data_IF_780006010496
#
_entry.id   IF_780006010496
#
_cell.length_a   1.000
_cell.length_b   1.000
_cell.length_c   1.000
_cell.angle_alpha   90.00
_cell.angle_beta   90.00
_cell.angle_gamma   90.00
#
_symmetry.space_group_name_H-M   'P 1'
#
loop_
_entity.id
_entity.type
_entity.pdbx_description
1 polymer ?
#
# COMPACT_ATOMS: atom_id res chain seq x y z
N UNK A 1 -36.27 -25.85 -0.53
CA UNK A 1 -34.92 -25.19 -0.26
C UNK A 1 -34.04 -23.96 -1.24
N UNK A 2 -34.25 -23.06 -0.91
CA UNK A 2 -34.07 -21.44 -2.32
C UNK A 2 -32.32 -21.47 -2.25
N UNK A 3 -31.85 -21.57 -3.08
CA UNK A 3 -30.37 -21.34 -3.79
C UNK A 3 -30.45 -20.22 -3.33
N UNK A 4 -31.00 -19.00 -3.15
CA UNK A 4 -30.66 -17.49 -3.51
C UNK A 4 -30.83 -16.84 -1.48
N UNK A 5 -30.27 -17.41 -0.77
CA UNK A 5 -29.65 -16.76 0.89
C UNK A 5 -28.95 -16.23 0.86
N UNK A 6 -27.52 -16.32 0.08
CA UNK A 6 -26.06 -16.31 0.72
C UNK A 6 -25.75 -15.05 -0.48
N UNK A 7 -26.32 -14.11 -0.44
CA UNK A 7 -26.35 -12.67 -0.57
C UNK A 7 -25.70 -12.40 0.56
N UNK A 8 -24.28 -12.06 0.70
CA UNK A 8 -24.04 -11.71 1.86
C UNK A 8 -24.39 -10.50 1.57
N UNK A 9 -25.29 -10.27 2.96
CA UNK A 9 -25.92 -8.60 3.41
C UNK A 9 -24.37 -8.18 3.94
N UNK A 10 -23.00 -6.89 3.61
CA UNK A 10 -22.77 -6.20 3.55
C UNK A 10 -23.20 -5.58 4.97
N UNK A 11 -22.32 -5.38 6.14
CA UNK A 11 -22.81 -4.55 7.31
C UNK A 11 -22.58 -3.64 6.89
N UNK A 12 -23.30 -2.44 7.35
CA UNK A 12 -23.24 -1.20 7.39
C UNK A 12 -21.84 -0.51 7.42
N UNK A 13 -21.29 -0.95 8.36
CA UNK A 13 -19.75 -0.68 8.92
C UNK A 13 -18.91 -0.75 7.43
N UNK A 14 -19.17 -1.92 6.83
CA UNK A 14 -18.56 -2.56 5.74
C UNK A 14 -18.67 -1.46 4.55
N UNK A 15 -19.85 -0.86 4.53
CA UNK A 15 -20.07 -0.56 2.99
C UNK A 15 -19.75 1.54 3.42
N UNK A 16 -19.74 1.55 4.77
CA UNK A 16 -19.54 3.05 4.44
C UNK A 16 -17.87 2.73 4.73
N UNK A 17 -17.24 1.94 5.02
CA UNK A 17 -15.51 1.71 5.42
C UNK A 17 -15.38 1.58 3.75
N UNK A 18 -16.10 0.68 2.81
CA UNK A 18 -16.09 0.55 1.27
C UNK A 18 -16.11 2.03 0.53
N UNK A 19 -17.07 2.74 0.87
CA UNK A 19 -17.15 4.41 0.53
C UNK A 19 -15.65 5.34 0.83
N UNK A 20 -15.74 5.43 2.24
CA UNK A 20 -14.77 5.71 2.36
C UNK A 20 -13.41 5.60 1.47
N UNK A 21 -13.07 4.68 1.44
CA UNK A 21 -12.19 4.04 0.54
C UNK A 21 -11.85 4.44 -0.57
N UNK A 22 -13.13 4.23 -1.37
CA UNK A 22 -13.02 4.74 -2.94
C UNK A 22 -13.15 6.06 -2.82
N UNK A 23 -13.80 7.12 -2.38
CA UNK A 23 -13.34 7.99 -2.70
C UNK A 23 -11.98 9.06 -1.93
N UNK A 24 -11.14 8.09 -0.93
CA UNK A 24 -10.29 8.72 -1.25
C UNK A 24 -8.91 7.98 -2.00
N UNK A 25 -8.92 6.86 -2.81
CA UNK A 25 -8.06 6.77 -3.85
C UNK A 25 -9.05 7.97 -5.23
N UNK A 26 -10.01 8.38 -5.00
CA UNK A 26 -10.42 9.38 -6.19
C UNK A 26 -9.57 10.24 -6.12
N UNK A 27 -9.45 11.00 -4.63
CA UNK A 27 -9.00 11.67 -4.00
C UNK A 27 -7.50 11.97 -4.63
N UNK A 28 -6.50 11.06 -4.28
CA UNK A 28 -5.58 10.80 -4.49
C UNK A 28 -5.23 10.79 -6.21
N UNK A 29 -5.83 9.71 -6.86
CA UNK A 29 -6.34 9.91 -8.14
C UNK A 29 -6.10 11.48 -8.30
N UNK A 30 -6.83 12.18 -8.68
CA UNK A 30 -6.81 13.47 -8.61
C UNK A 30 -5.56 14.66 -8.11
N UNK A 31 -5.01 14.06 -7.35
CA UNK A 31 -3.68 14.74 -6.62
C UNK A 31 -2.66 14.28 -7.64
N UNK A 32 -2.72 12.58 -8.00
CA UNK A 32 -1.20 12.37 -8.60
C UNK A 32 -1.37 12.88 -9.91
N UNK A 33 -2.88 12.95 -10.88
CA UNK A 33 -2.42 13.57 -12.12
C UNK A 33 -2.08 14.72 -12.05
N UNK A 34 -2.56 15.95 -10.85
CA UNK A 34 -2.28 17.25 -10.88
C UNK A 34 -0.59 17.25 -10.85
N UNK A 35 0.12 16.52 -10.13
CA UNK A 35 1.09 15.90 -9.90
C UNK A 35 1.93 15.49 -10.96
N UNK A 36 1.45 14.66 -11.28
CA UNK A 36 2.11 14.57 -13.06
C UNK A 36 2.17 15.50 -13.74
N UNK A 37 0.90 16.22 -14.10
CA UNK A 37 1.38 17.33 -15.58
C UNK A 37 1.92 18.43 -14.81
N UNK A 38 2.12 18.69 -13.83
CA UNK A 38 2.75 19.80 -13.29
C UNK A 38 5.09 19.68 -12.68
N UNK A 39 5.05 18.52 -12.40
CA UNK A 39 6.34 17.67 -11.73
C UNK A 39 6.77 16.33 -11.30
N UNK A 40 7.25 16.07 -12.46
CA UNK A 40 7.18 14.46 -12.46
C UNK A 40 8.77 14.34 -11.37
N UNK A 41 9.39 14.56 -11.05
CA UNK A 41 10.52 14.93 -10.14
C UNK A 41 10.00 14.94 -8.83
N UNK A 42 8.42 15.21 -8.59
CA UNK A 42 8.39 15.15 -7.26
C UNK A 42 8.17 13.99 -6.62
N UNK A 43 8.63 14.20 -5.05
CA UNK A 43 8.29 12.59 -4.26
C UNK A 43 6.72 12.19 -4.12
N UNK A 44 5.82 13.28 -4.53
CA UNK A 44 4.19 13.40 -4.35
C UNK A 44 3.76 12.10 -5.20
N UNK A 45 4.49 12.08 -6.49
CA UNK A 45 4.21 10.79 -7.39
C UNK A 45 4.22 9.64 -6.51
N UNK A 46 5.45 9.47 -5.80
CA UNK A 46 5.72 7.88 -4.87
C UNK A 46 4.50 8.11 -3.70
N UNK A 47 4.21 9.34 -2.92
CA UNK A 47 3.31 9.25 -1.89
C UNK A 47 1.64 8.72 -2.52
N UNK A 48 1.73 9.22 -4.03
CA UNK A 48 0.20 9.18 -4.53
C UNK A 48 0.21 7.62 -4.83
N UNK A 49 1.15 7.14 -5.74
CA UNK A 49 1.53 5.82 -6.04
C UNK A 49 0.81 4.88 -4.87
N UNK A 50 1.57 4.87 -3.96
CA UNK A 50 1.50 4.11 -2.66
C UNK A 50 -0.05 4.38 -1.96
N UNK A 51 -0.83 5.86 -1.42
CA UNK A 51 -2.08 5.65 -1.24
C UNK A 51 -2.83 5.24 -1.95
N UNK A 52 -2.85 5.69 -3.41
CA UNK A 52 -3.98 5.27 -4.40
C UNK A 52 -4.16 3.90 -4.26
N UNK A 53 -2.59 2.72 -4.80
CA UNK A 53 -2.88 1.37 -4.21
C UNK A 53 -2.95 0.93 -3.39
N UNK A 54 -2.85 1.19 -1.76
CA UNK A 54 -3.51 0.87 -0.70
C UNK A 54 -4.69 0.58 -0.40
N UNK A 55 -5.48 2.16 -0.81
CA UNK A 55 -6.56 2.12 -0.70
C UNK A 55 -7.32 1.53 -1.45
N UNK A 56 -6.96 1.35 -3.33
CA UNK A 56 -7.82 0.62 -3.79
C UNK A 56 -8.16 -0.98 -3.87
N UNK A 57 -6.50 -1.31 -3.15
CA UNK A 57 -6.43 -2.70 -2.97
C UNK A 57 -7.33 -2.99 -1.88
N UNK A 58 -7.05 -2.54 -0.70
CA UNK A 58 -8.23 -2.29 0.48
C UNK A 58 -9.61 -1.69 0.34
N UNK A 59 -10.31 -1.45 -0.79
CA UNK A 59 -11.78 -1.48 -0.85
C UNK A 59 -11.57 -2.75 -1.92
N UNK A 60 -11.07 -2.78 -2.83
CA UNK A 60 -11.21 -4.79 -3.77
C UNK A 60 -11.43 -5.68 -2.68
N UNK A 61 -10.33 -6.03 -1.55
CA UNK A 61 -10.59 -6.81 -1.12
C UNK A 61 -11.92 -7.08 0.24
N UNK A 62 -11.89 -5.41 0.63
CA UNK A 62 -13.40 -5.53 1.40
C UNK A 62 -14.60 -5.37 0.43
N UNK A 63 -14.56 -5.56 -0.70
CA UNK A 63 -15.69 -5.59 -1.69
C UNK A 63 -16.09 -7.45 -2.02
N UNK A 64 -14.74 -7.91 -1.72
CA UNK A 64 -14.65 -9.83 -2.33
C UNK A 64 -14.70 -9.86 -0.95
N UNK A 65 -14.84 -10.16 0.00
CA UNK A 65 -14.81 -10.35 2.14
C UNK A 65 -15.24 -9.22 2.72
N UNK A 66 -16.48 -9.30 2.78
CA UNK A 66 -16.82 -8.29 4.06
C UNK A 66 -16.45 -8.33 5.34
N UNK A 67 -15.76 -9.77 5.55
CA UNK A 67 -15.46 -9.73 6.88
C UNK A 67 -14.30 -9.24 7.55
N UNK A 68 -13.37 -9.31 6.72
CA UNK A 68 -12.11 -8.23 7.08
C UNK A 68 -12.80 -6.61 7.43
N UNK A 69 -13.51 -6.21 7.70
CA UNK A 69 -13.93 -4.96 7.66
C UNK A 69 -13.23 -4.30 9.16
N UNK A 70 -13.62 -5.41 9.99
CA UNK A 70 -12.78 -4.95 11.30
C UNK A 70 -11.69 -5.04 11.72
N UNK A 71 -10.79 -5.80 10.50
CA UNK A 71 -9.48 -5.91 10.54
C UNK A 71 -8.79 -4.97 9.49
N UNK A 72 -9.75 -3.92 9.35
CA UNK A 72 -9.28 -2.90 7.48
C UNK A 72 -7.72 -1.93 8.18
N UNK A 73 -7.84 -1.65 9.49
CA UNK A 73 -6.61 -0.84 9.95
C UNK A 73 -5.10 -1.95 9.61
N UNK A 74 -4.93 -2.75 10.08
CA UNK A 74 -3.71 -3.25 10.20
C UNK A 74 -3.83 -4.04 8.56
N UNK A 75 -4.85 -4.23 7.98
CA UNK A 75 -4.50 -4.81 6.25
C UNK A 75 -4.10 -3.33 5.44
N UNK A 76 -4.76 -2.38 5.93
CA UNK A 76 -4.43 -1.35 5.07
C UNK A 76 -3.13 -1.23 5.67
N UNK A 77 -2.60 -1.44 7.03
CA UNK A 77 -0.83 -1.06 7.05
C UNK A 77 0.23 -1.99 6.35
N UNK A 78 -0.14 -2.89 6.20
CA UNK A 78 0.37 -4.18 5.66
C UNK A 78 0.59 -3.29 3.76
N UNK A 79 -0.82 -2.88 3.28
CA UNK A 79 -0.86 -2.81 2.27
C UNK A 79 0.23 -1.33 1.91
N UNK A 80 0.11 -0.55 2.63
CA UNK A 80 0.92 0.36 2.65
C UNK A 80 2.29 0.51 2.80
N UNK A 81 2.71 -0.81 3.79
CA UNK A 81 4.22 -0.72 3.68
C UNK A 81 4.83 -1.72 2.54
N UNK A 82 3.67 -2.44 1.94
CA UNK A 82 3.97 -3.26 0.75
C UNK A 82 4.21 -2.27 -0.79
N UNK A 83 3.40 -1.29 -0.42
CA UNK A 83 3.75 -0.59 -2.12
C UNK A 83 4.54 0.28 -1.46
N UNK A 84 5.28 0.99 -0.62
CA UNK A 84 6.45 1.68 0.01
C UNK A 84 7.55 0.37 -0.48
N UNK A 85 7.12 -0.50 -0.06
CA UNK A 85 8.66 -1.78 -0.16
C UNK A 85 8.84 -1.33 -1.79
N UNK A 86 7.55 -1.78 -2.56
CA UNK A 86 7.64 -2.14 -3.91
C UNK A 86 8.21 -0.88 -4.57
N UNK A 87 8.11 0.07 -4.50
CA UNK A 87 8.45 1.15 -5.35
C UNK A 87 10.47 1.59 -4.98
N UNK A 88 10.12 0.89 -3.79
CA UNK A 88 11.72 0.67 -3.68
C UNK A 88 12.31 -0.04 -3.85
N UNK A 89 12.42 -1.24 -4.47
CA UNK A 89 12.65 -2.52 -4.83
C UNK A 89 13.03 -2.11 -6.69
N UNK A 90 11.51 -1.11 -7.17
CA UNK A 90 11.61 -1.06 -8.57
C UNK A 90 12.85 -0.12 -8.82
N UNK A 91 12.98 0.74 -8.36
CA UNK A 91 14.08 2.17 -8.24
C UNK A 91 15.64 1.10 -7.53
N UNK A 92 16.05 0.26 -7.14
CA UNK A 92 16.71 -0.31 -6.57
C UNK A 92 17.32 -1.14 -7.97
N UNK A 93 16.71 -1.85 -8.39
CA UNK A 93 16.66 -2.18 -9.76
C UNK A 93 17.07 -1.95 -10.81
N UNK A 94 16.40 -0.54 -11.10
CA UNK A 94 16.61 0.31 -12.21
C UNK A 94 18.12 1.28 -11.88
N UNK A 95 18.42 1.47 -10.50
CA UNK A 95 19.62 2.48 -10.41
C UNK A 95 20.42 1.77 -9.26
N UNK A 96 21.74 1.14 -10.08
CA UNK A 96 22.40 0.30 -8.97
C UNK A 96 23.72 1.09 -8.46
N UNK A 97 24.05 2.17 -8.65
CA UNK A 97 25.13 2.73 -8.04
C UNK A 97 25.61 3.48 -6.74
N UNK A 98 26.29 3.35 -5.62
CA UNK A 98 26.06 3.68 -4.52
C UNK A 98 25.39 4.91 -4.42
N UNK A 99 25.59 6.10 -4.90
CA UNK A 99 25.12 7.37 -5.08
C UNK A 99 23.96 7.28 -5.62
N UNK A 100 23.05 6.17 -6.51
CA UNK A 100 21.58 6.38 -5.96
C UNK A 100 20.85 5.48 -5.40
N UNK A 101 22.14 4.71 -4.78
CA UNK A 101 21.32 4.07 -3.55
C UNK A 101 20.86 4.54 -2.47
N UNK A 102 21.84 5.69 -2.10
CA UNK A 102 22.35 6.58 -1.17
C UNK A 102 21.18 7.88 -1.44
N UNK A 103 20.71 7.84 -2.09
CA UNK A 103 19.47 8.70 -2.68
C UNK A 103 18.28 8.10 -2.99
N UNK A 104 17.94 6.98 -2.90
CA UNK A 104 16.85 6.10 -2.90
C UNK A 104 16.90 6.00 -1.14
N UNK A 105 17.36 5.88 -0.27
CA UNK A 105 17.28 5.73 1.26
C UNK A 105 16.70 7.63 1.48
N UNK A 106 17.49 8.52 1.22
CA UNK A 106 17.13 9.64 1.89
C UNK A 106 15.67 9.97 1.11
N UNK A 107 15.07 9.28 -0.04
CA UNK A 107 13.97 9.53 -0.89
C UNK A 107 12.77 8.82 0.36
N UNK A 108 13.36 7.75 0.56
CA UNK A 108 12.53 6.94 1.47
C UNK A 108 11.85 7.96 2.30
N UNK A 109 12.97 8.52 3.43
CA UNK A 109 12.95 9.42 4.59
C UNK A 109 11.69 10.73 3.93
N UNK A 110 11.55 11.24 2.97
CA UNK A 110 10.74 12.53 2.24
C UNK A 110 9.85 11.71 1.92
N UNK A 111 9.46 10.75 1.63
CA UNK A 111 7.97 10.34 0.93
C UNK A 111 7.76 9.49 2.25
N UNK A 112 7.97 8.92 3.46
CA UNK A 112 7.28 8.34 4.99
C UNK A 112 6.90 9.69 5.32
N UNK A 113 7.69 11.30 5.58
CA UNK A 113 7.07 11.77 6.12
C UNK A 113 5.75 12.68 5.62
N UNK A 114 5.95 12.50 4.18
CA UNK A 114 4.68 13.58 3.14
C UNK A 114 3.51 12.57 3.41
N UNK A 115 3.88 11.10 3.24
CA UNK A 115 2.85 9.92 4.04
C UNK A 115 2.25 10.17 4.88
N UNK A 116 2.77 10.33 5.86
CA UNK A 116 2.15 10.68 7.57
C UNK A 116 1.67 12.20 7.50
N UNK A 117 1.73 13.04 7.08
CA UNK A 117 1.68 14.23 6.84
C UNK A 117 0.59 14.22 6.10
N UNK A 118 -0.22 13.90 4.79
CA UNK A 118 -1.24 13.70 4.53
C UNK A 118 -2.12 12.92 4.94
N UNK A 119 -1.99 11.33 5.22
CA UNK A 119 -2.49 10.87 6.23
C UNK A 119 -3.12 11.63 7.59
N UNK A 120 -2.43 12.39 8.12
CA UNK A 120 -2.73 12.87 9.08
C UNK A 120 -3.27 14.65 8.69
N UNK A 121 -3.30 15.21 7.62
CA UNK A 121 -4.82 15.75 7.31
C UNK A 121 -5.64 15.30 6.58
N UNK A 122 -5.84 13.85 6.28
CA UNK A 122 -7.07 13.41 6.13
C UNK A 122 -8.06 13.00 7.03
N UNK A 123 -7.17 12.34 8.40
CA UNK A 123 -7.79 12.37 9.40
C UNK A 123 -8.37 13.77 10.41
N UNK A 124 -7.67 14.44 10.25
CA UNK A 124 -7.93 16.05 11.19
C UNK A 124 -9.41 15.93 10.44
N UNK A 125 -9.26 15.70 9.09
CA UNK A 125 -11.11 16.00 8.49
C UNK A 125 -12.16 15.18 8.57
N UNK A 126 -11.47 14.07 8.91
CA UNK A 126 -12.61 12.14 8.63
C UNK A 126 -11.95 11.68 10.16
N UNK A 127 -12.87 12.26 11.28
CA UNK A 127 -12.01 11.12 12.32
C UNK A 127 -12.50 10.03 12.45
N UNK A 128 -13.39 9.40 11.61
CA UNK A 128 -14.23 8.32 11.54
C UNK A 128 -13.23 6.95 10.89
N UNK A 129 -12.43 7.93 9.43
CA UNK A 129 -11.39 7.45 8.91
C UNK A 129 -10.15 6.79 9.58
N UNK A 130 -9.55 8.20 10.35
CA UNK A 130 -8.57 8.08 11.38
C UNK A 130 -8.78 7.01 12.91
N UNK A 131 -10.22 6.50 13.13
CA UNK A 131 -10.31 5.18 14.15
C UNK A 131 -10.62 4.04 13.45
N UNK A 132 -10.35 3.99 11.91
CA UNK A 132 -10.06 2.60 11.08
C UNK A 132 -9.11 2.61 10.89
N UNK A 133 -8.28 3.52 10.79
CA UNK A 133 -6.84 2.98 9.79
C UNK A 133 -5.55 3.75 10.74
N UNK A 134 -5.85 4.18 11.91
CA UNK A 134 -5.18 4.17 13.02
C UNK A 134 -3.86 3.82 13.52
N UNK A 135 -3.71 2.31 12.91
CA UNK A 135 -2.55 1.01 12.50
C UNK A 135 -1.68 1.88 11.81
N UNK A 136 -2.34 2.46 10.69
CA UNK A 136 -1.31 2.59 8.94
C UNK A 136 -0.64 3.92 9.43
N UNK A 137 -0.12 4.54 10.55
CA UNK A 137 0.31 5.55 11.06
C UNK A 137 1.36 5.59 12.45
N UNK A 138 2.29 6.58 12.29
CA UNK A 138 3.18 6.37 13.74
C UNK A 138 3.59 5.44 14.26
N UNK A 139 4.03 4.89 15.75
CA UNK A 139 4.80 4.01 15.99
C UNK A 139 3.86 2.59 15.52
N UNK A 140 2.80 2.16 15.72
CA UNK A 140 1.79 1.10 14.91
C UNK A 140 2.76 1.04 13.62
N UNK A 141 2.87 1.98 12.60
CA UNK A 141 3.02 2.02 11.74
C UNK A 141 4.59 1.56 11.17
N UNK A 142 5.71 2.28 11.90
CA UNK A 142 6.65 1.74 11.94
C UNK A 142 7.31 0.21 12.12
N UNK A 143 6.57 -0.41 12.92
CA UNK A 143 6.93 -1.63 13.22
C UNK A 143 6.32 -2.83 12.12
N UNK A 144 5.13 -2.53 11.51
CA UNK A 144 4.96 -2.68 10.56
C UNK A 144 5.60 -2.47 9.16
N UNK A 145 6.11 -1.41 8.84
CA UNK A 145 7.34 -0.61 7.94
C UNK A 145 8.66 -1.67 8.02
N UNK A 146 9.15 -1.64 9.42
CA UNK A 146 10.47 -2.97 9.68
C UNK A 146 10.24 -3.80 9.18
N UNK A 147 8.81 -4.56 9.19
CA UNK A 147 8.97 -5.92 9.07
C UNK A 147 8.62 -6.34 7.74
N UNK A 148 8.22 -5.44 7.00
CA UNK A 148 8.21 -5.28 5.73
C UNK A 148 9.44 -4.93 4.62
N UNK A 149 10.26 -4.27 4.93
CA UNK A 149 11.47 -4.02 4.39
C UNK A 149 12.29 -5.11 5.03
N UNK A 150 12.25 -6.12 5.82
CA UNK A 150 13.02 -7.65 6.07
C UNK A 150 12.63 -8.69 5.12
N UNK A 151 11.37 -8.92 5.29
CA UNK A 151 10.53 -9.25 4.68
C UNK A 151 10.21 -9.06 2.66
N UNK A 152 10.84 -7.82 1.91
CA UNK A 152 9.92 -8.00 1.37
C UNK A 152 11.30 -7.16 0.44
N UNK A 153 12.08 -6.47 1.13
CA UNK A 153 13.68 -5.93 0.60
C UNK A 153 14.93 -6.86 0.60
N UNK A 154 14.46 -7.46 1.73
CA UNK A 154 16.21 -8.21 2.32
C UNK A 154 15.77 -10.28 2.22
N UNK A 155 14.48 -9.98 1.80
CA UNK A 155 13.70 -11.71 1.15
C UNK A 155 14.30 -12.85 2.88
N UNK A 156 13.46 -11.70 4.11
CA UNK A 156 13.92 -12.53 5.61
C UNK A 156 12.21 -12.50 5.89
N UNK A 157 11.86 -13.80 4.57
CA UNK A 157 10.30 -14.24 4.63
C UNK A 157 10.03 -14.73 6.27
N UNK A 158 9.07 -14.28 6.93
CA UNK A 158 8.30 -14.64 8.13
C UNK A 158 7.43 -16.03 8.18
N UNK A 159 7.72 -16.55 6.89
CA UNK A 159 7.40 -17.85 6.66
C UNK A 159 7.76 -18.31 5.65
N UNK A 160 8.00 -19.64 5.49
CA UNK A 160 8.68 -20.71 4.16
C UNK A 160 7.17 -20.81 3.54
N UNK A 161 7.08 -20.80 2.33
CA UNK A 161 7.05 -21.31 0.72
C UNK A 161 7.81 -21.29 -0.16
N UNK A 162 7.34 -21.95 -0.74
CA UNK A 162 7.51 -22.23 -2.77
C UNK A 162 7.86 -21.41 -2.97
N UNK A 163 9.10 -20.88 -3.51
CA UNK A 163 9.56 -19.38 -3.62
C UNK A 163 9.39 -19.98 -5.64
N UNK A 164 8.62 -19.01 -6.56
CA UNK A 164 8.82 -18.47 -7.87
C UNK A 164 10.08 -18.34 -8.68
N UNK A 165 11.31 -17.63 -7.92
CA UNK A 165 12.42 -16.81 -8.05
C UNK A 165 11.80 -15.28 -8.96
N UNK A 166 10.34 -15.24 -9.30
CA UNK A 166 9.89 -14.00 -8.97
C UNK A 166 9.39 -12.97 -7.63
N UNK A 167 10.64 -12.66 -7.33
CA UNK A 167 10.42 -11.69 -6.03
C UNK A 167 9.31 -10.29 -5.85
N UNK A 168 8.81 -9.93 -6.97
CA UNK A 168 7.30 -9.37 -6.92
C UNK A 168 6.36 -10.24 -6.54
N UNK A 169 6.21 -11.87 -7.59
CA UNK A 169 5.15 -12.72 -7.36
C UNK A 169 5.08 -13.32 -5.70
N UNK A 170 6.49 -13.50 -5.15
CA UNK A 170 6.51 -13.76 -4.05
C UNK A 170 6.38 -13.31 -3.01
N UNK A 171 6.28 -11.98 -3.18
CA UNK A 171 6.16 -10.68 -2.08
C UNK A 171 4.89 -10.81 -2.06
N UNK A 172 4.15 -10.96 -3.84
CA UNK A 172 2.52 -10.80 -3.30
C UNK A 172 1.65 -12.35 -2.48
N UNK A 173 2.61 -13.68 -2.88
CA UNK A 173 2.48 -14.56 -1.84
C UNK A 173 2.24 -14.18 -0.22
N UNK A 174 3.27 -13.72 0.18
CA UNK A 174 3.82 -13.44 1.45
C UNK A 174 2.31 -12.80 1.75
N UNK A 175 2.47 -11.48 1.58
CA UNK A 175 1.08 -10.25 1.65
C UNK A 175 0.11 -11.39 1.68
N UNK A 176 -0.26 -12.00 0.56
CA UNK A 176 -1.68 -12.67 0.37
C UNK A 176 -1.60 -13.64 1.90
N UNK A 177 -0.78 -14.17 1.99
CA UNK A 177 -0.67 -15.02 3.76
C UNK A 177 -0.90 -14.36 4.88
N UNK A 178 -0.14 -13.30 5.13
CA UNK A 178 -0.39 -12.11 5.75
C UNK A 178 -1.71 -11.94 5.95
N UNK A 179 -2.77 -10.85 5.21
CA UNK A 179 -4.02 -10.58 5.17
C UNK A 179 -4.77 -11.73 5.70
N UNK A 180 -4.31 -12.86 4.85
CA UNK A 180 -5.22 -14.22 5.09
C UNK A 180 -5.25 -14.08 6.52
N UNK A 181 -4.51 -14.15 7.33
CA UNK A 181 -3.93 -14.52 8.91
C UNK A 181 -4.93 -13.34 9.75
N UNK A 182 -4.40 -12.00 8.64
CA UNK A 182 -5.72 -10.93 9.66
C UNK A 182 -6.74 -10.83 9.30
N UNK A 183 -7.50 -11.49 8.34
CA UNK A 183 -8.78 -10.64 8.02
C UNK A 183 -9.28 -12.54 8.45
N UNK A 184 -8.98 -13.48 9.01
CA UNK A 184 -9.30 -14.37 9.43
C UNK A 184 -10.08 -15.91 8.04
N UNK A 185 -9.57 -15.38 6.78
CA UNK A 185 -9.86 -15.97 5.70
C UNK A 185 -9.73 -17.51 5.90
N UNK A 186 -10.24 -18.21 5.29
CA UNK A 186 -10.04 -19.87 4.56
C UNK A 186 -9.59 -19.66 3.39
N UNK A 187 -9.15 -21.23 3.30
CA UNK A 187 -8.25 -21.24 2.29
C UNK A 187 -9.09 -21.14 0.71
N UNK A 188 -10.31 -20.96 0.92
CA UNK A 188 -11.40 -20.74 -0.54
C UNK A 188 -11.23 -19.60 -0.84
N UNK A 189 -10.93 -18.58 0.26
CA UNK A 189 -10.97 -17.19 -0.11
C UNK A 189 -9.01 -16.63 -0.14
N UNK A 190 -8.44 -17.56 -0.21
CA UNK A 190 -7.18 -17.26 -0.36
C UNK A 190 -6.60 -16.75 -1.76
N UNK A 191 -6.94 -17.39 -2.84
CA UNK A 191 -7.32 -17.26 -4.16
C UNK A 191 -7.77 -16.40 -4.08
N UNK A 192 -8.53 -15.55 -4.02
CA UNK A 192 -9.44 -14.52 -4.14
C UNK A 192 -8.85 -12.91 -3.89
N UNK A 193 -8.27 -13.37 -2.38
CA UNK A 193 -6.98 -12.38 -1.83
C UNK A 193 -5.10 -11.72 -3.26
N UNK A 194 -5.41 -13.32 -3.43
CA UNK A 194 -4.06 -13.19 -3.54
C UNK A 194 -4.46 -12.44 -5.75
N UNK A 195 -5.74 -12.64 -6.08
CA UNK A 195 -5.95 -12.37 -7.55
C UNK A 195 -6.02 -10.71 -7.30
N UNK A 196 -6.58 -10.21 -6.34
CA UNK A 196 -7.09 -8.59 -5.63
C UNK A 196 -5.58 -8.38 -5.75
N UNK A 197 -4.69 -8.67 -5.22
CA UNK A 197 -3.21 -8.21 -4.96
C UNK A 197 -2.42 -7.96 -6.20
N UNK A 198 -2.40 -9.36 -6.97
CA UNK A 198 -1.56 -9.72 -8.29
C UNK A 198 -2.35 -8.42 -9.53
N UNK A 199 -3.69 -8.23 -9.22
CA UNK A 199 -4.34 -7.29 -10.32
C UNK A 199 -3.79 -5.52 -9.57
N UNK A 200 -3.98 -5.45 -8.61
CA UNK A 200 -3.97 -4.28 -8.00
C UNK A 200 -1.75 -3.60 -8.33
N UNK A 201 -0.94 -4.89 -8.01
CA UNK A 201 0.74 -4.68 -8.52
C UNK A 201 0.73 -4.57 -10.07
N UNK A 202 -0.08 -5.17 -10.72
CA UNK A 202 0.01 -5.61 -12.29
C UNK A 202 -0.12 -4.64 -13.18
N UNK A 203 -1.65 -4.65 -12.72
CA UNK A 203 -2.31 -3.32 -13.88
C UNK A 203 -3.14 -2.26 -13.34
N UNK A 204 -2.62 -2.19 -11.94
CA UNK A 204 -2.83 -0.65 -11.54
C UNK A 204 -2.96 0.35 -12.00
N UNK A 205 -3.90 1.63 -12.80
CA UNK A 205 -3.44 2.58 -13.48
C UNK A 205 -2.85 3.55 -12.50
N UNK A 206 -2.27 3.42 -11.59
CA UNK A 206 -1.27 3.94 -10.89
C UNK A 206 0.21 3.76 -10.80
N UNK A 207 0.32 2.77 -11.30
CA UNK A 207 1.79 2.14 -12.07
C UNK A 207 2.05 3.27 -13.07
N UNK A 208 1.32 4.28 -13.22
CA UNK A 208 1.87 5.43 -14.43
C UNK A 208 2.53 6.26 -13.54
N UNK A 209 2.30 6.54 -12.19
CA UNK A 209 2.95 7.24 -11.42
C UNK A 209 4.39 7.25 -10.61
N UNK A 210 4.69 5.86 -10.55
CA UNK A 210 5.91 5.04 -10.71
C UNK A 210 6.96 5.09 -12.01
N UNK A 211 6.12 4.56 -13.24
CA UNK A 211 7.15 4.56 -15.04
C UNK A 211 7.26 5.86 -15.51
N UNK A 212 6.34 6.99 -14.59
CA UNK A 212 6.45 8.28 -15.21
C UNK A 212 7.21 9.66 -14.14
N UNK A 213 7.95 8.73 -12.70
CA UNK A 213 8.58 9.45 -12.04
C UNK A 213 9.71 9.68 -12.35
N UNK A 214 10.67 11.06 -12.38
CA UNK A 214 12.07 10.91 -13.03
C UNK A 214 12.85 11.13 -11.48
N UNK A 215 13.34 10.14 -11.38
CA UNK A 215 14.07 9.86 -10.05
C UNK A 215 15.52 10.50 -10.36
N UNK A 216 16.14 10.66 -11.76
CA UNK A 216 17.33 11.22 -11.58
C UNK A 216 17.12 12.80 -11.96
N UNK A 217 15.95 13.66 -11.55
CA UNK A 217 15.53 14.97 -11.40
C UNK A 217 15.14 15.17 -10.18
N UNK A 218 14.85 13.94 -9.70
CA UNK A 218 14.18 14.56 -7.84
C UNK A 218 15.18 14.86 -7.40
N UNK A 219 14.83 15.87 -6.41
CA UNK A 219 15.46 16.28 -5.45
C UNK A 219 15.05 15.92 -4.00
N UNK A 220 15.91 15.36 -3.07
CA UNK A 220 15.73 14.41 -1.96
C UNK A 220 16.13 15.88 -0.78
N UNK A 221 15.65 16.02 0.02
CA UNK A 221 15.38 16.52 1.23
C UNK A 221 16.89 15.90 1.99
N UNK A 222 18.30 16.88 2.28
CA UNK A 222 19.28 16.08 3.02
C UNK A 222 19.03 15.85 3.92
N UNK A 223 19.87 15.12 4.84
CA UNK A 223 19.75 14.33 6.43
C UNK A 223 19.12 14.72 7.57
N UNK A 224 19.72 16.30 7.36
CA UNK A 224 19.68 17.34 8.61
C UNK A 224 18.23 17.13 9.26
N UNK A 225 16.95 16.65 8.84
CA UNK A 225 15.93 16.67 9.47
C UNK A 225 15.93 15.17 10.46
N UNK A 226 16.50 14.18 10.31
CA UNK A 226 16.52 13.12 11.01
C UNK A 226 18.24 13.28 12.09
N UNK A 227 18.46 13.87 12.37
CA UNK A 227 19.36 13.79 13.76
C UNK A 227 18.11 14.00 15.73
#
# INVERSE_FOLDING_TARGET
MSLFGKIFKRTPESLQLSDWLANMTEAFLRMGDDTLGRDKASPDMLVCFTLINATHTAHNLLHTDPRIASNIGPIYAELRAYYECLWQLILLHQYSTPDEHDKISRLCGDVALRLERTMESLFKSNPNVKRALSEATGAAYERVMVNAVNEYIHGERAHAFPESGDHISDNIRALSGRIQRLGGLDSSQSGAVYEVLSQATSKAPSMTFLTQFNFSACKVLPDAFFR
#
